data_IF_038404992788
#
_entry.id   IF_038404992788
#
_cell.length_a   1.000
_cell.length_b   1.000
_cell.length_c   1.000
_cell.angle_alpha   90.00
_cell.angle_beta   90.00
_cell.angle_gamma   90.00
#
_symmetry.space_group_name_H-M   'P 1'
#
loop_
_entity.id
_entity.type
_entity.pdbx_description
1 polymer ?
#
# COMPACT_ATOMS: atom_id res chain seq x y z
N UNK A 1 -3.05 -18.44 9.38
CA UNK A 1 -3.71 -16.85 8.95
C UNK A 1 -5.18 -17.01 8.32
N UNK A 2 -5.76 -16.66 8.75
CA UNK A 2 -7.26 -16.43 7.65
C UNK A 2 -7.34 -15.14 6.89
N UNK A 3 -7.42 -16.19 5.43
CA UNK A 3 -7.61 -14.88 4.22
C UNK A 3 -8.98 -14.26 4.63
N UNK A 4 -8.99 -12.95 4.00
CA UNK A 4 -10.60 -12.00 3.43
C UNK A 4 -11.32 -12.87 3.01
N UNK A 5 -12.80 -13.04 3.66
CA UNK A 5 -14.23 -13.29 3.15
C UNK A 5 -13.83 -12.86 1.72
N UNK A 6 -14.12 -13.78 0.48
CA UNK A 6 -14.24 -13.16 -0.82
C UNK A 6 -14.82 -11.93 -1.43
N UNK A 7 -14.27 -11.45 -1.69
CA UNK A 7 -14.94 -9.78 -2.03
C UNK A 7 -14.70 -8.85 -1.10
N UNK A 8 -14.04 -9.14 0.20
CA UNK A 8 -13.36 -7.96 1.00
C UNK A 8 -11.76 -8.36 1.23
N UNK A 9 -11.67 -6.65 0.88
CA UNK A 9 -10.27 -7.06 1.84
C UNK A 9 -10.18 -6.34 3.30
N UNK A 10 -9.00 -7.10 4.06
CA UNK A 10 -8.85 -6.57 5.30
C UNK A 10 -8.01 -4.83 5.54
N UNK A 11 -8.80 -4.24 6.19
CA UNK A 11 -8.12 -3.14 6.48
C UNK A 11 -7.81 -2.93 7.92
N UNK A 12 -6.26 -2.52 8.30
CA UNK A 12 -5.30 -2.45 9.10
C UNK A 12 -5.18 -0.71 9.46
N UNK A 13 -5.73 -0.24 10.40
CA UNK A 13 -5.53 0.88 11.00
C UNK A 13 -4.06 0.85 12.13
N UNK A 14 -2.94 2.07 11.79
CA UNK A 14 -2.13 1.57 12.89
C UNK A 14 -1.01 2.42 13.07
N UNK A 15 -1.16 2.25 14.46
CA UNK A 15 -0.56 3.73 15.21
C UNK A 15 0.28 3.45 15.89
N UNK A 16 1.97 4.24 15.53
CA UNK A 16 2.88 3.75 16.27
C UNK A 16 3.85 5.31 16.59
N UNK A 17 4.35 5.73 17.42
CA UNK A 17 5.48 6.65 17.86
C UNK A 17 7.00 6.11 17.85
N UNK A 18 7.02 4.83 17.71
CA UNK A 18 8.34 4.64 17.44
C UNK A 18 8.50 3.68 16.37
N UNK A 19 10.05 2.69 16.64
CA UNK A 19 10.62 1.84 15.72
C UNK A 19 10.40 1.05 15.82
N UNK A 20 11.33 0.01 15.26
CA UNK A 20 11.48 -1.46 14.89
C UNK A 20 12.55 -1.75 14.46
N UNK A 21 13.44 -3.19 14.70
CA UNK A 21 14.73 -3.26 14.23
C UNK A 21 14.77 -3.60 13.20
N UNK A 22 13.63 -4.17 12.47
CA UNK A 22 13.48 -5.27 11.29
C UNK A 22 12.81 -4.55 10.31
N UNK A 23 12.73 -3.11 10.30
CA UNK A 23 11.75 -2.52 9.09
C UNK A 23 11.20 -3.49 7.88
N UNK A 24 12.61 -3.92 6.98
CA UNK A 24 12.67 -4.43 5.96
C UNK A 24 11.77 -5.45 6.18
N UNK A 25 11.79 -6.58 7.00
CA UNK A 25 11.29 -7.79 6.71
C UNK A 25 9.56 -7.75 6.72
N UNK A 26 9.42 -6.53 7.92
CA UNK A 26 7.98 -6.24 8.11
C UNK A 26 7.41 -5.71 7.00
N UNK A 27 8.32 -5.26 5.84
CA UNK A 27 7.73 -4.24 4.69
C UNK A 27 7.59 -5.43 3.79
N UNK A 28 8.57 -6.82 3.37
CA UNK A 28 8.50 -7.70 2.97
C UNK A 28 7.19 -8.56 3.01
N UNK A 29 6.90 -8.71 4.26
CA UNK A 29 5.77 -9.71 4.91
C UNK A 29 4.60 -9.01 4.14
N UNK A 30 4.50 -7.38 4.50
CA UNK A 30 3.11 -6.65 4.08
C UNK A 30 3.17 -6.72 2.63
N UNK A 31 4.60 -6.81 1.69
CA UNK A 31 4.20 -6.76 0.13
C UNK A 31 3.37 -8.30 -0.45
N UNK A 32 4.10 -9.13 0.20
CA UNK A 32 3.28 -10.51 0.43
C UNK A 32 1.67 -10.61 0.21
N UNK A 33 1.42 -9.75 1.15
CA UNK A 33 -0.30 -9.49 1.94
C UNK A 33 -1.28 -8.53 1.23
N UNK A 34 -0.47 -7.85 0.41
CA UNK A 34 -0.71 -6.43 -0.59
C UNK A 34 -2.14 -6.71 -1.02
N UNK A 35 -2.17 -8.39 -1.46
CA UNK A 35 -3.92 -8.23 -2.55
C UNK A 35 -4.53 -8.07 -1.86
N UNK A 36 -4.92 -8.25 -0.73
CA UNK A 36 -5.79 -8.65 0.10
C UNK A 36 -5.97 -7.70 1.41
N UNK A 37 -5.16 -7.23 1.70
CA UNK A 37 -4.46 -6.27 3.07
C UNK A 37 -4.50 -5.16 2.52
N UNK A 38 -4.77 -4.17 3.28
CA UNK A 38 -4.43 -2.54 3.31
C UNK A 38 -3.99 -1.97 4.39
N UNK A 39 -2.73 -1.08 4.87
CA UNK A 39 -2.07 -0.88 5.98
C UNK A 39 -2.68 0.88 5.70
N UNK A 40 -3.62 1.37 6.62
CA UNK A 40 -3.24 2.78 7.14
C UNK A 40 -2.80 3.54 8.20
N UNK A 41 -1.51 3.59 8.43
CA UNK A 41 -0.25 3.92 9.08
C UNK A 41 -0.22 5.66 9.18
N UNK A 42 -0.19 5.79 10.55
CA UNK A 42 -0.26 7.25 11.78
C UNK A 42 1.11 7.14 12.60
N UNK A 43 2.08 7.49 11.92
CA UNK A 43 3.11 8.37 12.99
C UNK A 43 3.00 9.20 13.41
N UNK A 44 2.83 9.08 14.58
CA UNK A 44 2.52 9.94 16.13
C UNK A 44 3.46 10.90 17.08
N UNK A 45 3.76 11.66 17.13
CA UNK A 45 4.51 12.63 18.31
C UNK A 45 5.61 12.92 16.70
N UNK A 46 6.67 13.51 17.84
CA UNK A 46 7.76 14.40 17.52
C UNK A 46 8.64 13.74 16.15
N UNK A 47 8.89 12.36 16.46
CA UNK A 47 9.97 11.13 16.05
C UNK A 47 9.44 10.15 15.31
N UNK A 48 8.21 9.29 15.07
CA UNK A 48 8.05 8.44 14.23
C UNK A 48 8.97 7.83 13.49
N UNK A 49 9.37 6.65 13.44
CA UNK A 49 9.55 5.90 11.87
C UNK A 49 9.32 5.81 10.90
N UNK A 50 9.90 6.87 9.98
CA UNK A 50 9.35 7.62 8.68
C UNK A 50 9.41 5.98 7.65
N UNK A 51 10.66 5.16 7.81
CA UNK A 51 10.69 4.14 6.75
C UNK A 51 9.34 3.09 7.17
N UNK A 52 9.16 2.78 8.17
CA UNK A 52 7.97 1.62 8.84
C UNK A 52 6.71 2.53 8.41
N UNK A 53 6.66 3.86 8.67
CA UNK A 53 5.03 3.85 8.84
C UNK A 53 4.75 4.31 7.28
N UNK A 54 5.76 4.74 6.11
CA UNK A 54 5.86 5.08 5.33
C UNK A 54 5.79 3.72 4.17
N UNK A 55 6.57 2.58 4.59
CA UNK A 55 6.67 1.22 4.18
C UNK A 55 5.29 0.39 4.18
N UNK A 56 4.73 0.15 5.56
CA UNK A 56 3.36 0.11 5.59
C UNK A 56 2.14 0.17 4.62
N UNK A 57 2.41 1.25 4.36
CA UNK A 57 1.33 2.05 3.68
C UNK A 57 1.56 1.98 2.29
N UNK A 58 2.24 2.14 1.72
CA UNK A 58 3.03 1.47 0.37
C UNK A 58 2.82 0.29 0.18
N UNK A 59 3.82 -0.42 0.88
CA UNK A 59 3.80 -2.01 0.63
C UNK A 59 2.34 -2.39 0.32
N UNK A 60 0.71 -2.35 0.95
CA UNK A 60 -0.19 -2.33 0.91
C UNK A 60 -1.33 -1.73 0.60
N UNK A 61 -0.78 -0.72 -0.54
CA UNK A 61 -1.85 -0.54 -1.12
C UNK A 61 -3.00 0.58 0.01
N UNK A 62 -2.16 1.42 1.22
CA UNK A 62 -2.81 1.89 1.99
C UNK A 62 -2.51 3.43 1.87
N UNK A 63 -2.51 4.24 2.83
CA UNK A 63 -1.96 5.65 3.02
C UNK A 63 -1.42 5.51 4.49
N UNK A 64 -0.67 6.78 4.38
CA UNK A 64 0.36 7.09 5.58
C UNK A 64 -0.24 8.45 6.05
N UNK A 65 -0.25 8.99 7.08
CA UNK A 65 0.11 10.06 8.00
C UNK A 65 0.86 10.28 8.80
N UNK A 66 1.48 11.40 9.13
CA UNK A 66 2.39 11.58 10.46
C UNK A 66 1.21 12.56 11.17
N UNK A 67 1.21 12.49 12.54
CA UNK A 67 0.53 13.41 13.42
C UNK A 67 1.11 14.26 14.86
N UNK A 68 1.54 15.19 14.42
CA UNK A 68 1.95 16.16 15.20
C UNK A 68 1.26 15.88 16.74
N UNK A 69 2.49 15.90 18.24
CA UNK A 69 2.40 16.06 19.28
C UNK A 69 0.83 17.51 19.57
N UNK A 70 -0.50 16.67 20.48
CA UNK A 70 -1.27 17.49 21.13
C UNK A 70 -2.33 17.83 19.59
N UNK A 71 -2.61 17.21 19.06
CA UNK A 71 -3.35 17.04 17.43
C UNK A 71 -4.31 15.86 17.37
N UNK A 72 -5.17 16.54 17.27
CA UNK A 72 -6.73 15.33 17.50
C UNK A 72 -6.28 14.32 16.14
N UNK A 73 -6.41 13.00 16.55
CA UNK A 73 -6.01 11.86 15.65
C UNK A 73 -7.24 11.32 15.14
N UNK A 74 -8.41 12.73 15.22
CA UNK A 74 -10.39 11.85 14.73
C UNK A 74 -10.00 12.08 13.43
N UNK A 75 -9.25 13.57 13.37
CA UNK A 75 -9.87 13.72 11.75
C UNK A 75 -8.94 12.55 10.78
N UNK A 76 -7.58 12.99 10.70
CA UNK A 76 -6.80 11.83 10.30
C UNK A 76 -7.25 10.30 10.05
N UNK A 77 -8.04 10.38 10.83
CA UNK A 77 -8.48 8.37 10.93
C UNK A 77 -9.70 8.51 10.23
N UNK A 78 -10.53 9.59 10.44
CA UNK A 78 -11.93 9.65 9.57
C UNK A 78 -11.53 9.52 7.91
N UNK A 79 -10.28 10.87 7.84
CA UNK A 79 -10.04 10.36 6.41
C UNK A 79 -9.30 9.15 5.86
N UNK A 80 -8.44 8.35 6.63
CA UNK A 80 -7.91 7.50 6.32
C UNK A 80 -9.33 6.18 6.30
N UNK A 81 -10.52 6.28 7.04
CA UNK A 81 -11.27 5.42 7.28
C UNK A 81 -12.37 5.91 5.61
N UNK A 82 -12.44 6.83 5.62
CA UNK A 82 -13.11 7.17 4.57
C UNK A 82 -12.57 6.36 2.95
N UNK A 83 -11.22 6.47 2.50
CA UNK A 83 -10.59 5.79 1.78
C UNK A 83 -10.27 4.19 2.12
N UNK A 84 -10.09 3.84 3.32
CA UNK A 84 -10.80 1.68 3.64
C UNK A 84 -11.78 1.85 3.18
N UNK A 85 -12.70 2.41 3.42
CA UNK A 85 -13.92 2.14 2.28
C UNK A 85 -14.97 2.21 1.08
N UNK A 86 -13.22 2.55 0.07
CA UNK A 86 -13.58 2.86 -1.04
C UNK A 86 -13.91 1.21 -1.62
N UNK A 87 -14.54 1.01 -2.67
CA UNK A 87 -14.40 -0.24 -3.38
C UNK A 87 -12.90 -0.13 -4.74
N UNK A 88 -12.67 -1.32 -5.00
CA UNK A 88 -11.58 -1.28 -6.07
C UNK A 88 -11.84 -2.45 -7.33
N UNK A 89 -11.30 -2.44 -8.26
CA UNK A 89 -10.89 -3.47 -9.03
C UNK A 89 -9.72 -4.31 -8.62
N UNK A 90 -10.01 -5.60 -9.04
CA UNK A 90 -9.02 -6.36 -8.64
C UNK A 90 -9.01 -7.30 -9.59
N UNK A 91 -7.51 -8.03 -9.30
CA UNK A 91 -7.26 -9.55 -10.36
C UNK A 91 -7.09 -8.72 -11.98
N UNK A 92 -6.32 -7.32 -11.80
CA UNK A 92 -6.37 -6.64 -12.96
C UNK A 92 -4.78 -6.97 -13.40
N UNK A 93 -4.65 -7.01 -15.01
CA UNK A 93 -3.62 -7.72 -16.43
C UNK A 93 -3.26 -6.49 -16.96
N UNK A 94 -2.19 -6.31 -17.34
CA UNK A 94 -1.79 -5.60 -18.28
C UNK A 94 -1.30 -6.50 -19.62
N UNK A 95 -1.89 -6.48 -20.70
CA UNK A 95 -1.10 -7.30 -21.99
C UNK A 95 -0.87 -6.25 -22.92
N UNK A 96 0.71 -6.07 -22.60
CA UNK A 96 1.46 -5.29 -23.62
C UNK A 96 1.74 -5.62 -24.85
N UNK A 97 1.15 -5.34 -26.13
CA UNK A 97 1.51 -5.53 -27.15
C UNK A 97 2.55 -5.37 -28.38
N UNK A 98 3.99 -5.90 -28.09
CA UNK A 98 4.87 -5.55 -28.43
C UNK A 98 6.00 -6.84 -29.06
N UNK A 99 6.69 -6.73 -30.02
CA UNK A 99 7.24 -7.75 -30.69
C UNK A 99 8.72 -8.14 -30.39
N UNK A 100 9.01 -7.34 -28.79
CA UNK A 100 9.77 -8.00 -27.70
C UNK A 100 9.45 -8.10 -26.59
N UNK A 101 10.25 -9.16 -25.72
CA UNK A 101 10.49 -9.10 -24.94
C UNK A 101 9.95 -7.75 -23.77
N UNK A 102 9.46 -7.65 -22.74
CA UNK A 102 9.14 -6.69 -22.03
C UNK A 102 9.77 -6.66 -20.37
N UNK A 103 9.98 -5.95 -20.03
CA UNK A 103 9.57 -6.01 -18.56
C UNK A 103 8.96 -4.78 -18.03
N UNK A 104 7.68 -5.26 -17.04
CA UNK A 104 7.41 -4.64 -16.82
C UNK A 104 7.08 -4.10 -15.19
N UNK A 105 6.96 -2.81 -14.98
CA UNK A 105 7.18 -2.22 -13.11
C UNK A 105 5.42 -1.93 -12.89
N UNK A 106 4.24 -1.57 -12.18
CA UNK A 106 5.21 -3.35 -11.16
C UNK A 106 4.56 -4.16 -12.40
N UNK A 107 5.32 -5.62 -11.29
CA UNK A 107 5.43 -6.83 -12.37
C UNK A 107 4.23 -7.73 -11.89
N UNK A 108 3.46 -7.35 -10.66
CA UNK A 108 2.12 -7.72 -10.46
C UNK A 108 1.04 -7.02 -10.28
N UNK A 109 0.32 -6.35 -10.82
CA UNK A 109 -0.36 -5.19 -11.01
C UNK A 109 -1.39 -5.18 -9.75
N UNK A 110 -1.23 -4.17 -8.35
CA UNK A 110 -2.09 -4.25 -7.20
C UNK A 110 -3.12 -3.74 -7.61
N UNK A 111 -4.17 -3.69 -6.83
CA UNK A 111 -5.66 -3.59 -6.86
C UNK A 111 -6.01 -2.34 -7.16
N UNK A 112 -6.89 -1.51 -7.89
CA UNK A 112 -6.94 -0.38 -8.38
C UNK A 112 -8.06 0.20 -7.76
N UNK A 113 -7.94 1.72 -6.34
CA UNK A 113 -9.42 1.85 -5.74
C UNK A 113 -9.94 3.16 -6.44
N UNK A 114 -10.92 3.43 -5.89
CA UNK A 114 -11.32 4.97 -6.49
C UNK A 114 -10.85 5.63 -5.85
N UNK A 115 -10.88 7.36 -6.91
CA UNK A 115 -10.07 7.65 -7.02
C UNK A 115 -8.68 7.59 -6.91
N UNK A 116 -8.04 6.51 -6.93
CA UNK A 116 -6.47 6.40 -6.58
C UNK A 116 -6.00 6.07 -7.92
N UNK A 117 -4.79 6.22 -8.38
CA UNK A 117 -4.06 6.12 -9.78
C UNK A 117 -2.77 4.76 -9.89
N UNK A 118 -3.43 4.26 -11.04
CA UNK A 118 -2.47 2.73 -11.47
C UNK A 118 -1.52 3.65 -12.55
N UNK A 119 -0.22 3.75 -12.33
CA UNK A 119 1.02 3.85 -13.35
C UNK A 119 1.99 2.32 -13.49
N UNK A 120 1.73 2.34 -14.93
CA UNK A 120 2.20 0.91 -15.09
C UNK A 120 3.23 1.56 -16.25
N UNK A 121 4.80 0.77 -16.24
CA UNK A 121 5.61 1.00 -16.74
C UNK A 121 6.19 -0.65 -17.72
N UNK A 122 7.00 -0.36 -19.18
CA UNK A 122 7.01 -1.53 -19.61
C UNK A 122 8.43 -0.83 -20.35
N UNK A 123 9.36 -1.69 -19.91
CA UNK A 123 11.00 -1.52 -20.80
C UNK A 123 11.01 -2.71 -22.19
N UNK A 124 10.69 -2.14 -23.36
CA UNK A 124 10.73 -2.97 -24.13
C UNK A 124 12.35 -3.37 -24.20
N UNK A 125 13.03 -4.70 -24.61
CA UNK A 125 14.27 -5.53 -23.79
C UNK A 125 14.68 -5.15 -26.15
N UNK A 126 14.71 -4.57 -26.52
CA UNK A 126 15.07 -4.47 -28.07
C UNK A 126 16.71 -5.37 -28.03
N UNK A 127 17.15 -6.22 -28.72
CA UNK A 127 18.26 -6.72 -28.32
C UNK A 127 19.26 -6.86 -29.74
N UNK A 128 19.31 -5.07 -29.68
CA UNK A 128 20.27 -4.90 -30.97
C UNK A 128 21.65 -4.89 -30.42
#
# INVERSE_FOLDING_TARGET
>A
KHSPRQGRARQIFLLTDGEISNVNEVIDLCRSIATSTRIFSFGLGHSPSRSLVKGLARATNGRFVFIPPNTSVDVHVGEQLQKALQSCITNIKVKWNLATDITSAPTKMPPVYANDRLIAYALANDPT
#
